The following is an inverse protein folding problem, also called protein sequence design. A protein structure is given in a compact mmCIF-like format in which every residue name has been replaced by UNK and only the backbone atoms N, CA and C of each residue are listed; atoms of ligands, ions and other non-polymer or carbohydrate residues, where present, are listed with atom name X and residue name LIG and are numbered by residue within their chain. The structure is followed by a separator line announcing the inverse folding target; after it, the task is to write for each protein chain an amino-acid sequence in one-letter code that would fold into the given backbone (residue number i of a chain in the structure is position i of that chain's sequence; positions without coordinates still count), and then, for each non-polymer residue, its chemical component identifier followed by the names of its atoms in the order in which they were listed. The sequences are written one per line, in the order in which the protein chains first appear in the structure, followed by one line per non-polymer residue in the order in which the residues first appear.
data_IF_032376873333
#
_entry.id   IF_032376873333
#
_cell.length_a   1.000
_cell.length_b   1.000
_cell.length_c   1.000
_cell.angle_alpha   90.00
_cell.angle_beta   90.00
_cell.angle_gamma   90.00
#
_symmetry.space_group_name_H-M   'P 1'
#
loop_
_entity.id
_entity.type
_entity.pdbx_description
1 polymer ?
#
# COMPACT_ATOMS: atom_id res chain seq x y z
N UNK A 1 2.33 -10.19 -26.21
CA UNK A 1 2.33 -9.95 -25.34
C UNK A 1 2.62 -8.58 -24.27
N UNK A 2 3.68 -7.83 -25.19
CA UNK A 2 3.86 -6.34 -24.43
C UNK A 2 2.73 -5.71 -24.77
N UNK A 3 2.27 -5.44 -25.99
CA UNK A 3 0.84 -4.77 -26.22
C UNK A 3 0.14 -5.25 -24.65
N UNK A 4 -0.20 -6.13 -24.40
CA UNK A 4 -1.46 -6.23 -23.43
C UNK A 4 -0.87 -5.67 -22.21
N UNK A 5 0.34 -5.93 -21.66
CA UNK A 5 0.94 -5.70 -20.65
C UNK A 5 1.22 -3.83 -20.62
N UNK A 6 1.23 -2.92 -21.52
CA UNK A 6 0.71 -1.72 -21.92
C UNK A 6 -0.63 -1.38 -21.62
N UNK A 7 -1.42 -1.75 -21.89
CA UNK A 7 -2.81 -1.64 -22.06
C UNK A 7 -3.16 -2.08 -20.89
N UNK A 8 -2.52 -3.06 -20.03
CA UNK A 8 -3.30 -3.19 -18.59
C UNK A 8 -2.44 -1.96 -17.26
N UNK A 9 -0.89 -1.75 -18.14
CA UNK A 9 -1.19 -0.49 -17.07
C UNK A 9 -1.39 1.24 -17.57
N UNK A 10 -1.81 1.56 -18.82
CA UNK A 10 -2.67 2.09 -19.27
C UNK A 10 -4.30 1.98 -18.38
N UNK A 11 -4.45 1.26 -18.12
CA UNK A 11 -6.03 1.30 -17.57
C UNK A 11 -5.97 1.39 -16.27
N UNK A 12 -4.77 1.78 -15.23
CA UNK A 12 -4.37 2.50 -13.75
C UNK A 12 -3.85 3.40 -13.80
N UNK A 13 -3.52 4.54 -15.25
CA UNK A 13 -3.87 5.76 -14.27
C UNK A 13 -4.69 6.69 -14.76
N UNK A 14 -5.76 6.24 -14.57
CA UNK A 14 -6.90 7.05 -14.90
C UNK A 14 -7.66 7.85 -13.53
N UNK A 15 -7.01 7.23 -12.53
CA UNK A 15 -7.92 7.44 -11.32
C UNK A 15 -7.38 8.29 -9.97
N UNK A 16 -6.37 9.51 -10.43
CA UNK A 16 -5.88 10.42 -9.61
C UNK A 16 -6.84 11.00 -8.95
N UNK A 17 -7.63 10.34 -8.11
CA UNK A 17 -8.95 11.19 -7.11
C UNK A 17 -8.83 10.97 -5.54
N UNK A 18 -7.78 11.08 -5.59
CA UNK A 18 -7.76 10.90 -3.59
C UNK A 18 -7.42 11.91 -3.03
N UNK A 19 -6.69 13.18 -3.32
CA UNK A 19 -5.88 13.87 -2.79
C UNK A 19 -6.98 15.43 -2.30
N UNK A 20 -8.24 14.89 -2.15
CA UNK A 20 -9.34 15.55 -2.05
C UNK A 20 -10.05 15.02 -0.72
N UNK A 21 -10.45 15.61 0.48
CA UNK A 21 -11.18 14.95 1.64
C UNK A 21 -12.67 14.72 1.18
N UNK A 22 -12.48 13.47 1.94
CA UNK A 22 -13.71 12.73 1.76
C UNK A 22 -14.69 13.31 1.84
N UNK A 23 -15.75 13.57 1.05
CA UNK A 23 -16.75 13.93 0.99
C UNK A 23 -17.99 13.89 2.23
N UNK A 24 -18.82 14.80 3.16
CA UNK A 24 -19.74 14.30 4.03
C UNK A 24 -21.17 13.44 3.32
N UNK A 25 -20.99 13.35 1.93
CA UNK A 25 -21.75 12.41 1.04
C UNK A 25 -21.38 10.58 0.95
N UNK A 26 -20.19 11.22 0.46
CA UNK A 26 -18.84 9.62 0.68
C UNK A 26 -19.34 9.18 1.79
N UNK A 27 -18.89 10.00 3.06
CA UNK A 27 -19.09 9.67 4.64
C UNK A 27 -20.63 8.76 4.66
N UNK A 28 -21.51 9.54 4.56
CA UNK A 28 -22.62 9.10 4.78
C UNK A 28 -22.95 7.90 4.15
N UNK A 29 -23.10 7.69 2.87
CA UNK A 29 -23.09 6.38 1.78
C UNK A 29 -22.01 4.98 2.55
N UNK A 30 -20.91 5.49 3.03
CA UNK A 30 -19.93 4.58 3.77
C UNK A 30 -20.50 3.80 4.81
N UNK A 31 -21.12 4.64 5.85
CA UNK A 31 -21.94 4.22 6.54
C UNK A 31 -23.04 3.16 6.20
N UNK A 32 -23.90 3.82 5.48
CA UNK A 32 -25.33 3.43 4.85
C UNK A 32 -24.66 2.21 4.16
N UNK A 33 -23.73 1.77 3.51
CA UNK A 33 -23.29 0.83 3.10
C UNK A 33 -22.65 -0.13 3.27
N UNK A 34 -22.86 -0.22 5.22
CA UNK A 34 -22.33 -1.15 6.26
C UNK A 34 -21.21 -1.82 5.76
N UNK A 35 -20.74 -2.81 6.24
CA UNK A 35 -19.68 -3.77 5.98
C UNK A 35 -19.01 -4.31 4.75
N UNK A 36 -20.36 -4.08 3.95
CA UNK A 36 -20.11 -4.50 2.77
C UNK A 36 -19.20 -3.84 1.76
N UNK A 37 -19.41 -2.38 2.22
CA UNK A 37 -19.19 -1.09 1.58
C UNK A 37 -16.93 -1.14 1.92
N UNK A 38 -17.23 -1.37 3.20
CA UNK A 38 -15.47 -1.58 3.60
C UNK A 38 -14.55 -2.67 3.09
N UNK A 39 -15.12 -3.49 3.13
CA UNK A 39 -14.81 -5.15 2.03
C UNK A 39 -14.36 -4.72 0.50
N UNK A 40 -15.61 -3.64 -0.29
CA UNK A 40 -15.04 -3.51 -1.15
C UNK A 40 -14.03 -2.32 -1.32
N UNK A 41 -13.77 -1.35 -0.15
CA UNK A 41 -13.18 -0.54 0.06
C UNK A 41 -11.36 -0.92 0.34
N UNK A 42 -11.16 -2.17 0.89
CA UNK A 42 -10.05 -2.44 0.89
C UNK A 42 -9.97 -3.02 -0.47
N UNK A 43 -10.94 -4.00 -1.20
CA UNK A 43 -10.46 -4.39 -2.22
C UNK A 43 -9.63 -3.77 -3.31
N UNK A 44 -10.24 -2.76 -3.14
CA UNK A 44 -10.03 -1.25 -4.00
C UNK A 44 -8.72 -0.82 -4.03
N UNK A 45 -8.70 -0.21 -2.67
CA UNK A 45 -7.21 -0.37 -2.30
C UNK A 45 -6.24 -0.80 -2.61
N UNK A 46 -6.20 -2.13 -2.07
CA UNK A 46 -5.12 -3.46 -2.52
C UNK A 46 -4.86 -3.44 -4.67
N UNK A 47 -6.14 -3.45 -4.92
CA UNK A 47 -5.83 -3.22 -6.63
C UNK A 47 -5.79 -1.71 -7.19
N UNK A 48 -5.77 -0.68 -6.69
CA UNK A 48 -5.31 0.87 -7.03
C UNK A 48 -3.97 1.41 -6.51
N UNK A 49 -3.66 0.20 -5.67
CA UNK A 49 -2.58 1.02 -4.47
C UNK A 49 -0.88 0.54 -6.05
N UNK A 50 -0.64 1.27 -6.09
CA UNK A 50 0.77 1.24 -6.97
C UNK A 50 2.00 0.17 -6.83
N UNK A 51 2.00 0.31 -5.00
CA UNK A 51 3.00 0.31 -4.35
C UNK A 51 2.76 -1.08 -3.52
N UNK A 52 1.63 -1.43 -3.20
CA UNK A 52 0.86 -2.87 -3.21
C UNK A 52 1.26 -3.80 -4.54
N UNK A 53 0.63 -3.12 -5.47
CA UNK A 53 0.96 -4.24 -7.10
C UNK A 53 2.14 -4.54 -7.16
N UNK A 54 3.04 -3.27 -7.20
CA UNK A 54 4.59 -3.87 -7.34
C UNK A 54 5.11 -4.56 -5.79
N UNK A 55 4.74 -4.83 -4.62
CA UNK A 55 5.34 -5.70 -3.86
C UNK A 55 4.79 -6.94 -4.20
N UNK A 56 3.36 -7.56 -4.19
CA UNK A 56 2.64 -8.38 -5.42
C UNK A 56 3.69 -9.02 -6.18
N UNK A 57 4.25 -8.36 -7.26
CA UNK A 57 4.79 -8.45 -8.07
C UNK A 57 5.94 -9.54 -7.83
N UNK A 58 6.64 -8.56 -7.33
CA UNK A 58 8.06 -8.79 -6.89
C UNK A 58 7.88 -10.61 -6.26
N UNK A 59 6.67 -10.15 -5.10
CA UNK A 59 6.74 -11.77 -4.79
C UNK A 59 6.21 -12.82 -5.47
N UNK A 60 5.09 -12.60 -6.13
CA UNK A 60 5.03 -13.44 -7.11
C UNK A 60 6.03 -14.73 -7.87
N UNK A 61 7.39 -14.26 -8.22
CA UNK A 61 8.72 -14.73 -8.85
C UNK A 61 9.06 -16.09 -7.54
N UNK A 62 8.49 -16.13 -6.23
CA UNK A 62 8.77 -16.97 -5.10
C UNK A 62 7.11 -17.92 -5.62
N UNK A 63 5.98 -17.20 -5.55
CA UNK A 63 4.89 -18.12 -4.92
C UNK A 63 4.78 -19.26 -6.28
N UNK A 64 4.64 -20.38 -6.20
CA UNK A 64 4.38 -21.46 -7.29
C UNK A 64 3.00 -22.23 -7.51
N UNK A 65 1.91 -22.22 -6.40
CA UNK A 65 0.81 -22.76 -5.92
C UNK A 65 0.23 -21.59 -5.48
N UNK A 66 -1.23 -22.15 -5.63
CA UNK A 66 -2.62 -21.15 -4.72
C UNK A 66 -2.35 -21.19 -3.47
N UNK A 67 -1.56 -22.59 -3.20
CA UNK A 67 -1.34 -22.89 -1.36
C UNK A 67 -1.20 -21.52 -0.35
N UNK A 68 0.31 -21.22 -1.82
CA UNK A 68 1.34 -20.74 -1.08
C UNK A 68 0.98 -19.27 -1.21
N UNK A 69 0.23 -18.80 -2.12
CA UNK A 69 -0.25 -17.54 -2.03
C UNK A 69 -1.65 -17.00 -0.88
N UNK A 70 -2.19 -18.42 -0.66
CA UNK A 70 -3.09 -18.03 0.43
C UNK A 70 -2.08 -17.83 1.56
N UNK A 71 -1.18 -18.95 1.89
CA UNK A 71 -0.31 -18.45 3.07
C UNK A 71 0.60 -17.57 3.38
N UNK A 72 1.15 -16.79 2.41
CA UNK A 72 1.78 -16.07 2.26
C UNK A 72 1.06 -14.49 2.60
N UNK A 73 -0.43 -14.57 1.51
CA UNK A 73 -1.18 -13.32 2.07
C UNK A 73 -1.79 -13.35 3.24
N UNK A 74 -2.05 -14.66 3.93
CA UNK A 74 -3.19 -14.41 5.20
C UNK A 74 -1.95 -14.12 6.07
N UNK A 75 -0.99 -14.64 6.27
CA UNK A 75 0.17 -13.98 6.85
C UNK A 75 0.66 -12.55 7.48
N UNK A 76 0.51 -11.88 5.84
CA UNK A 76 0.45 -10.60 5.62
C UNK A 76 -0.68 -10.03 6.23
N UNK A 77 -1.79 -10.57 5.49
CA UNK A 77 -2.90 -9.64 6.60
C UNK A 77 -3.42 -9.38 7.94
N UNK A 78 -2.38 -10.53 8.60
CA UNK A 78 -2.80 -10.82 9.97
C UNK A 78 -1.91 -9.71 10.39
N UNK A 79 -0.73 -9.69 9.89
CA UNK A 79 0.18 -8.55 10.55
C UNK A 79 -0.31 -7.08 10.39
N UNK A 80 -0.57 -6.81 9.25
CA UNK A 80 -1.12 -5.78 9.03
C UNK A 80 -2.71 -5.27 9.68
N UNK A 81 -3.11 -6.64 9.72
CA UNK A 81 -4.78 -5.76 11.10
C UNK A 81 -3.92 -6.24 12.37
N UNK A 82 -3.16 -6.51 12.86
CA UNK A 82 -2.80 -6.30 14.05
C UNK A 82 -2.27 -4.58 14.21
N UNK A 83 -1.40 -4.15 12.97
CA UNK A 83 -0.93 -2.59 13.12
C UNK A 83 -1.80 -1.89 13.02
N UNK A 84 -2.69 -2.32 12.42
CA UNK A 84 -4.01 -1.50 12.08
C UNK A 84 -5.43 -1.02 13.41
N UNK A 85 -5.58 -2.50 13.89
CA UNK A 85 -6.77 -2.29 14.80
C UNK A 85 -5.85 -1.73 15.66
N UNK A 86 -4.52 -1.73 16.21
CA UNK A 86 -3.92 -1.08 17.14
C UNK A 86 -3.56 0.54 17.08
N UNK A 87 -3.06 0.92 16.04
CA UNK A 87 -3.11 2.03 15.65
C UNK A 87 -4.31 2.91 15.57
N UNK A 88 -5.11 2.46 15.05
CA UNK A 88 -6.60 3.09 15.19
C UNK A 88 -7.03 3.34 16.46
N UNK A 89 -6.85 2.49 16.91
CA UNK A 89 -7.67 2.52 18.48
C UNK A 89 -7.16 3.32 19.46
N UNK A 90 -5.54 3.64 19.40
CA UNK A 90 -4.62 4.15 20.04
C UNK A 90 -4.85 5.44 19.41
N UNK A 91 -5.10 5.66 18.40
CA UNK A 91 -4.97 6.70 17.26
C UNK A 91 -3.79 7.23 17.73
N UNK A 92 -3.11 6.66 16.83
CA UNK A 92 -1.66 6.42 16.47
C UNK A 92 -1.58 6.81 14.84
N UNK A 93 -0.82 8.42 14.61
CA UNK A 93 -0.64 8.77 13.72
C UNK A 93 0.92 8.57 13.11
N UNK A 94 0.89 8.03 12.36
CA UNK A 94 2.30 7.83 11.41
C UNK A 94 2.61 8.72 10.54
N UNK A 95 3.87 9.64 10.18
CA UNK A 95 3.85 10.51 8.89
C UNK A 95 3.80 9.01 7.41
N UNK A 96 3.05 9.28 6.72
CA UNK A 96 2.47 8.62 5.67
C UNK A 96 3.65 8.76 4.67
N UNK A 97 4.55 9.30 4.03
CA UNK A 97 6.01 9.53 3.53
C UNK A 97 6.60 8.68 4.00
N UNK A 98 6.97 8.80 5.26
CA UNK A 98 7.95 7.68 5.82
C UNK A 98 7.56 6.57 6.15
N UNK A 99 6.41 5.89 6.24
CA UNK A 99 6.01 4.32 6.34
C UNK A 99 6.17 4.25 4.19
N UNK A 100 5.27 5.03 3.60
CA UNK A 100 5.97 4.63 2.28
C UNK A 100 6.77 4.73 1.32
N UNK A 101 7.87 5.49 2.50
CA UNK A 101 9.55 4.75 2.06
C UNK A 101 9.55 4.20 2.40
N UNK A 102 9.31 3.27 3.50
CA UNK A 102 9.89 2.29 4.33
C UNK A 102 8.79 1.07 3.39
N UNK A 103 8.10 0.96 2.79
CA UNK A 103 7.49 0.55 1.72
C UNK A 103 7.75 0.46 0.14
N UNK A 104 8.47 1.24 0.04
CA UNK A 104 9.61 1.75 -1.45
C UNK A 104 10.61 0.84 -1.10
N UNK A 105 11.43 0.75 0.16
CA UNK A 105 12.32 0.04 0.31
C UNK A 105 12.11 -1.64 0.77
N UNK A 106 11.11 -2.13 0.51
CA UNK A 106 10.34 -3.45 0.89
C UNK A 106 10.33 -4.11 -0.43
N UNK A 107 9.79 -2.84 -1.76
CA UNK A 107 9.78 -3.38 -3.47
C UNK A 107 11.01 -4.15 -3.44
N UNK A 108 12.02 -2.95 -3.08
CA UNK A 108 13.68 -2.87 -3.54
C UNK A 108 14.33 -4.23 -2.86
N UNK A 109 13.93 -4.88 -1.86
CA UNK A 109 14.55 -5.77 -1.39
C UNK A 109 14.17 -7.21 -1.45
N UNK A 110 12.37 -6.99 -1.80
CA UNK A 110 11.86 -8.44 -2.77
C UNK A 110 12.64 -8.14 -4.26
N UNK A 111 13.02 -7.03 -5.19
CA UNK A 111 13.75 -6.87 -6.10
C UNK A 111 14.79 -7.58 -6.19
N UNK A 112 15.67 -7.51 -5.13
CA UNK A 112 17.39 -7.47 -4.84
C UNK A 112 17.33 -9.03 -4.35
N UNK A 113 16.45 -9.67 -3.60
CA UNK A 113 16.40 -10.96 -3.01
C UNK A 113 16.23 -11.57 -4.41
N UNK A 114 15.43 -11.89 -5.00
CA UNK A 114 14.70 -12.38 -6.34
C UNK A 114 16.27 -12.66 -7.85
N UNK A 115 16.89 -11.62 -7.05
CA UNK A 115 18.34 -12.09 -8.34
C UNK A 115 19.54 -12.12 -7.76
N UNK A 116 19.35 -13.04 -6.31
CA UNK A 116 20.13 -13.82 -5.56
C UNK A 116 21.19 -12.56 -4.59
N UNK A 117 20.56 -11.28 -4.78
CA UNK A 117 21.81 -10.06 -4.85
C UNK A 117 22.50 -10.20 -3.46
N UNK A 118 21.46 -10.50 -2.21
CA UNK A 118 22.19 -10.95 -0.90
C UNK A 118 23.04 -12.14 -0.60
N UNK A 119 23.35 -13.18 -1.36
CA UNK A 119 23.95 -14.33 -1.37
C UNK A 119 25.19 -13.56 -2.01
N UNK A 120 25.22 -13.11 -3.34
CA UNK A 120 26.20 -12.44 -4.65
C UNK A 120 26.91 -11.42 -4.03
N UNK A 121 26.46 -10.59 -3.30
CA UNK A 121 27.02 -9.36 -2.55
C UNK A 121 27.31 -9.25 -1.23
N UNK A 122 26.77 -10.03 -0.40
CA UNK A 122 27.19 -9.89 0.89
C UNK A 122 27.34 -11.50 1.74
N UNK A 123 27.21 -12.37 0.73
CA UNK A 123 27.30 -13.79 1.23
C UNK A 123 26.47 -14.53 1.99
N UNK A 124 25.19 -13.67 2.32
CA UNK A 124 24.08 -13.82 3.61
C UNK A 124 22.95 -14.54 3.12
N UNK A 125 22.23 -15.03 3.79
CA UNK A 125 20.94 -15.54 3.27
C UNK A 125 20.03 -15.07 4.04
N UNK A 126 18.82 -14.32 3.40
CA UNK A 126 17.96 -13.53 3.47
C UNK A 126 16.81 -14.34 4.94
N UNK A 127 15.97 -13.86 5.32
CA UNK A 127 15.10 -14.76 6.40
C UNK A 127 14.17 -14.88 5.70
N UNK A 128 13.49 -16.43 5.71
CA UNK A 128 12.42 -17.08 5.56
C UNK A 128 11.22 -15.84 4.96
N UNK A 129 11.03 -16.18 3.61
CA UNK A 129 9.86 -15.26 3.12
C UNK A 129 8.28 -14.78 3.84
N UNK A 130 8.16 -15.84 5.02
CA UNK A 130 7.15 -15.77 5.85
C UNK A 130 7.65 -14.76 6.90
N UNK A 131 8.51 -14.60 7.12
CA UNK A 131 8.87 -13.80 8.39
C UNK A 131 9.65 -12.25 8.06
N UNK A 132 9.53 -12.30 6.51
CA UNK A 132 9.77 -10.90 6.38
C UNK A 132 8.26 -10.54 5.79
N UNK A 133 7.82 -11.00 5.00
CA UNK A 133 6.17 -10.86 4.87
C UNK A 133 5.33 -10.50 6.40
N UNK A 134 5.27 -11.19 7.18
CA UNK A 134 5.19 -10.82 8.57
C UNK A 134 5.82 -9.28 9.19
N UNK A 135 6.82 -8.97 9.03
CA UNK A 135 7.26 -7.90 9.26
C UNK A 135 6.82 -6.83 8.50
N UNK A 136 6.98 -7.14 6.86
CA UNK A 136 6.07 -5.95 6.20
C UNK A 136 4.75 -5.64 6.26
N UNK A 137 4.03 -6.97 6.74
CA UNK A 137 2.07 -6.45 6.60
C UNK A 137 1.90 -5.64 8.45
N UNK A 138 2.71 -5.90 9.54
CA UNK A 138 3.31 -4.50 10.41
C UNK A 138 3.33 -3.45 10.13
N UNK A 139 4.62 -2.74 9.09
CA UNK A 139 4.92 -1.93 8.45
C UNK A 139 3.56 -1.11 7.97
N UNK A 140 2.94 -2.06 7.49
CA UNK A 140 2.04 -1.38 5.68
C UNK A 140 0.55 -0.92 6.67
N UNK A 141 0.24 -1.65 7.82
CA UNK A 141 -0.43 -1.27 8.41
C UNK A 141 -0.79 -0.34 9.61
N UNK A 142 0.55 0.03 9.56
CA UNK A 142 1.02 2.11 9.78
C UNK A 142 0.18 2.54 9.31
N UNK A 143 1.03 2.41 8.24
CA UNK A 143 0.80 3.37 6.51
C UNK A 143 -0.76 3.62 6.57
N UNK A 144 -1.52 2.57 6.48
CA UNK A 144 -3.02 2.56 6.39
C UNK A 144 -4.01 2.76 7.40
N UNK A 145 -3.73 2.93 8.60
CA UNK A 145 -4.03 3.49 9.76
C UNK A 145 -4.33 4.89 9.93
N UNK A 146 -3.54 5.40 9.48
CA UNK A 146 -3.74 7.35 9.51
C UNK A 146 -4.61 7.59 8.64
N UNK A 147 -4.76 6.71 7.53
CA UNK A 147 -5.71 7.31 6.48
C UNK A 147 -7.24 6.63 6.78
N UNK A 148 -6.90 5.47 7.35
CA UNK A 148 -8.29 4.88 7.80
C UNK A 148 -9.09 5.58 8.58
N UNK A 149 -8.11 6.20 9.65
CA UNK A 149 -8.84 7.06 10.68
C UNK A 149 -9.59 8.33 9.85
N UNK A 150 -9.41 8.92 9.19
CA UNK A 150 -10.71 9.56 8.30
C UNK A 150 -11.56 9.27 7.48
N UNK A 151 -11.59 7.83 7.80
CA UNK A 151 -12.85 7.43 7.17
C UNK A 151 -14.27 7.31 8.50
N UNK A 152 -15.35 7.46 8.11
CA UNK A 152 -16.42 7.24 9.06
C UNK A 152 -16.86 6.10 9.94
N UNK A 153 -15.17 5.39 10.45
CA UNK A 153 -15.80 4.33 11.16
C UNK A 153 -16.32 4.15 12.77
N UNK A 154 -17.47 5.48 12.92
CA UNK A 154 -18.11 5.52 13.95
C UNK A 154 -17.65 5.54 15.41
N UNK A 155 -18.45 5.64 16.45
CA UNK A 155 -17.86 6.12 17.52
C UNK A 155 -18.04 4.39 18.88
N UNK A 156 -18.41 3.50 18.20
CA UNK A 156 -19.16 2.63 18.83
C UNK A 156 -17.63 1.52 18.44
N UNK A 157 -16.73 1.09 19.40
CA UNK A 157 -15.49 0.81 18.99
C UNK A 157 -15.69 -0.98 18.76
N UNK A 158 -17.29 -1.61 18.88
CA UNK A 158 -17.31 -3.06 17.97
C UNK A 158 -17.74 -2.46 16.80
N UNK A 159 -18.46 -1.68 16.37
CA UNK A 159 -18.65 -1.54 14.78
C UNK A 159 -17.57 -1.02 14.43
N UNK A 160 -16.18 0.11 14.88
CA UNK A 160 -14.80 0.07 14.45
C UNK A 160 -14.13 -0.70 14.25
N UNK A 161 -14.44 -1.91 15.05
CA UNK A 161 -13.83 -3.12 15.14
C UNK A 161 -13.63 -3.79 13.55
N UNK A 162 -15.25 -3.94 13.53
CA UNK A 162 -16.16 -4.45 12.51
C UNK A 162 -15.67 -4.26 11.01
N UNK A 163 -15.84 -2.65 10.96
CA UNK A 163 -15.35 -2.16 10.01
C UNK A 163 -13.85 -2.29 9.46
N UNK A 164 -13.06 -1.93 10.57
CA UNK A 164 -11.53 -2.24 9.87
C UNK A 164 -11.27 -4.39 9.60
N UNK A 165 -12.16 -5.24 10.18
CA UNK A 165 -12.31 -6.58 9.78
C UNK A 165 -12.86 -6.30 8.48
N UNK A 166 -13.83 -5.86 8.60
CA UNK A 166 -14.09 -5.70 6.48
C UNK A 166 -13.53 -5.65 5.95
N UNK A 167 -12.77 -4.30 6.19
CA UNK A 167 -11.90 -3.94 4.97
C UNK A 167 -10.51 -4.65 4.89
N UNK A 168 -10.04 -5.39 5.92
CA UNK A 168 -8.74 -6.56 5.80
C UNK A 168 -9.15 -7.50 4.66
N UNK A 169 -10.44 -8.17 5.08
CA UNK A 169 -11.14 -9.10 4.22
C UNK A 169 -10.93 -8.57 2.92
N UNK A 170 -11.64 -7.16 2.81
CA UNK A 170 -11.47 -6.83 1.18
C UNK A 170 -10.07 -6.61 0.78
N UNK A 171 -8.99 -6.48 1.32
CA UNK A 171 -7.63 -6.43 1.08
C UNK A 171 -7.29 -7.51 0.47
N UNK A 172 -7.64 -8.64 1.60
CA UNK A 172 -7.02 -10.21 1.24
C UNK A 172 -7.88 -10.31 0.30
N UNK A 173 -8.96 -10.77 -0.34
CA UNK A 173 -9.61 -11.07 -1.49
C UNK A 173 -9.32 -10.22 -2.57
N UNK A 174 -8.83 -9.29 -2.53
CA UNK A 174 -7.78 -8.07 -3.29
C UNK A 174 -6.96 -8.98 -4.10
N UNK A 175 -5.71 -8.94 -2.83
CA UNK A 175 -4.28 -9.87 -2.84
C UNK A 175 -4.23 -11.11 -3.99
N UNK A 176 -5.17 -11.99 -3.24
CA UNK A 176 -5.62 -13.12 -3.43
C UNK A 176 -6.22 -13.79 -5.45
N UNK A 177 -6.83 -12.72 -5.74
CA UNK A 177 -7.32 -12.57 -6.80
C UNK A 177 -6.15 -11.52 -7.71
N UNK A 178 -5.77 -10.54 -7.16
CA UNK A 178 -4.41 -10.05 -8.28
C UNK A 178 -3.22 -11.52 -8.20
N UNK A 179 -2.90 -11.80 -7.15
CA UNK A 179 -1.80 -13.31 -7.44
C UNK A 179 -2.31 -14.37 -8.08
N UNK A 180 -3.54 -14.76 -7.92
CA UNK A 180 -4.20 -15.78 -8.86
C UNK A 180 -3.93 -15.55 -10.23
N UNK A 181 -4.49 -14.05 -10.75
CA UNK A 181 -4.56 -14.10 -11.93
C UNK A 181 -3.44 -13.76 -12.44
N UNK A 182 -1.98 -13.28 -11.57
CA UNK A 182 -0.50 -13.45 -12.07
C UNK A 182 0.19 -14.80 -12.30
N UNK A 183 -0.64 -15.79 -11.39
CA UNK A 183 -0.25 -17.29 -11.33
C UNK A 183 -0.70 -17.50 -12.59
N UNK A 184 -1.98 -17.67 -13.02
CA UNK A 184 -2.22 -18.08 -14.12
C UNK A 184 -1.69 -17.65 -15.22
N UNK A 185 -1.58 -16.41 -15.51
CA UNK A 185 -0.76 -15.68 -16.77
C UNK A 185 0.76 -16.30 -16.95
N UNK A 186 1.15 -16.45 -15.72
CA UNK A 186 2.68 -16.59 -15.67
C UNK A 186 3.03 -18.29 -15.71
N UNK A 187 2.04 -19.23 -15.79
CA UNK A 187 2.39 -20.62 -15.50
C UNK A 187 2.77 -21.31 -16.54
N UNK A 188 2.33 -20.92 -17.76
CA UNK A 188 2.67 -21.61 -19.11
C UNK A 188 4.17 -21.45 -19.39
N UNK A 189 4.05 -19.56 -19.00
CA UNK A 189 5.70 -19.32 -19.38
C UNK A 189 6.76 -19.16 -18.59
N UNK A 190 6.87 -19.87 -17.25
CA UNK A 190 7.44 -19.92 -16.17
C UNK A 190 8.87 -21.07 -16.40
N UNK A 191 8.47 -21.95 -17.47
CA UNK A 191 9.58 -22.91 -17.68
C UNK A 191 10.36 -22.88 -19.02
N UNK A 192 9.90 -21.71 -19.18
CA UNK A 192 11.04 -21.20 -20.98
C UNK A 192 12.11 -20.24 -20.39
N UNK A 193 13.16 -20.13 -21.25
CA UNK A 193 14.22 -19.50 -20.87
C UNK A 193 14.18 -17.70 -21.11
N UNK A 194 13.49 -17.80 -22.24
CA UNK A 194 12.92 -16.27 -21.97
C UNK A 194 12.10 -15.83 -20.95
N UNK A 195 11.65 -16.83 -19.79
CA UNK A 195 11.30 -16.09 -18.54
C UNK A 195 11.70 -15.58 -17.61
N UNK A 196 13.07 -16.36 -17.46
CA UNK A 196 14.25 -16.44 -16.79
C UNK A 196 14.88 -15.11 -17.20
N UNK A 197 15.30 -14.44 -18.55
CA UNK A 197 15.63 -13.02 -18.86
C UNK A 197 14.26 -11.90 -18.75
N UNK A 198 13.32 -12.43 -18.75
CA UNK A 198 12.47 -11.62 -18.86
C UNK A 198 12.34 -11.45 -16.44
N UNK A 199 12.59 -12.18 -16.11
CA UNK A 199 12.03 -12.63 -14.22
C UNK A 199 13.68 -11.03 -14.34
N UNK A 200 14.90 -11.87 -14.69
CA UNK A 200 16.10 -10.80 -14.12
C UNK A 200 15.55 -9.28 -14.57
N UNK A 201 14.98 -9.02 -15.81
CA UNK A 201 15.04 -7.66 -16.55
C UNK A 201 13.60 -7.19 -15.36
N UNK A 202 12.68 -7.83 -15.01
CA UNK A 202 11.84 -7.05 -14.19
C UNK A 202 11.86 -7.30 -12.65
N UNK A 203 12.97 -8.10 -12.08
CA UNK A 203 13.43 -7.52 -11.00
C UNK A 203 14.23 -6.12 -11.02
N UNK A 204 15.43 -6.05 -11.98
CA UNK A 204 15.76 -4.82 -11.89
C UNK A 204 15.40 -3.40 -12.06
N UNK A 205 13.79 -3.67 -12.46
CA UNK A 205 13.02 -2.63 -13.04
C UNK A 205 12.24 -2.58 -12.02
N UNK A 206 12.32 -3.56 -10.79
CA UNK A 206 11.78 -3.26 -9.94
C UNK A 206 12.73 -2.87 -8.63
N UNK A 207 13.71 -2.74 -8.67
CA UNK A 207 14.43 -1.97 -7.89
C UNK A 207 15.05 -0.78 -8.10
N UNK A 208 14.66 -0.51 -9.70
CA UNK A 208 14.64 0.83 -9.93
C UNK A 208 13.39 1.52 -9.45
N UNK A 209 12.18 0.93 -9.66
CA UNK A 209 10.82 1.73 -8.99
C UNK A 209 11.35 2.15 -7.87
N UNK A 210 11.45 0.66 -7.07
CA UNK A 210 11.55 0.67 -5.57
C UNK A 210 12.42 1.97 -5.23
N UNK A 211 13.33 2.46 -5.59
CA UNK A 211 14.29 4.01 -5.91
C UNK A 211 14.10 4.84 -5.85
N UNK A 212 13.21 5.02 -7.06
CA UNK A 212 11.91 6.06 -7.20
C UNK A 212 11.46 6.51 -6.41
N UNK A 213 10.82 5.62 -6.03
CA UNK A 213 9.46 5.86 -4.85
C UNK A 213 9.91 6.22 -3.68
N UNK A 214 11.62 5.62 -3.30
CA UNK A 214 11.80 5.86 -1.89
C UNK A 214 11.99 7.34 -2.18
N UNK A 215 13.22 7.40 -3.19
CA UNK A 215 13.06 9.22 -3.32
C UNK A 215 12.25 10.17 -3.10
N UNK A 216 10.85 9.70 -4.09
CA UNK A 216 9.90 10.47 -4.07
C UNK A 216 8.92 10.64 -2.70
N UNK A 217 9.23 9.96 -1.68
CA UNK A 217 8.68 9.86 -0.82
C UNK A 217 9.34 10.51 0.31
N UNK A 218 10.76 10.33 0.43
CA UNK A 218 11.77 11.16 1.19
C UNK A 218 11.64 12.58 1.08
N UNK A 219 11.94 12.67 -0.32
CA UNK A 219 10.96 14.29 -1.07
C UNK A 219 9.88 14.85 -0.64
N UNK A 220 9.20 14.14 -0.46
CA UNK A 220 7.71 14.56 -0.21
C UNK A 220 7.78 14.73 1.10
N UNK A 221 8.38 14.16 2.07
CA UNK A 221 8.54 14.07 3.58
C UNK A 221 9.50 15.74 3.87
N UNK A 222 10.71 15.52 3.34
CA UNK A 222 11.81 17.03 3.46
C UNK A 222 10.81 17.94 3.03
N UNK A 223 9.91 18.20 2.04
CA UNK A 223 9.03 19.25 1.66
C UNK A 223 8.24 19.84 2.34
N UNK A 224 7.49 18.57 2.90
CA UNK A 224 6.63 19.27 4.27
C UNK A 224 6.71 19.25 5.32
N UNK A 225 8.01 18.94 6.03
CA UNK A 225 8.67 19.32 6.92
C UNK A 225 9.71 19.94 7.03
N UNK A 226 9.61 20.90 6.15
CA UNK A 226 11.20 22.14 6.07
C UNK A 226 10.27 23.49 4.79
N UNK A 227 9.32 24.01 4.83
CA UNK A 227 8.54 24.54 4.26
C UNK A 227 8.92 25.44 3.63
N UNK A 228 9.99 26.20 4.59
CA UNK A 228 10.94 27.34 4.21
C UNK A 228 12.04 27.38 3.57
N UNK A 229 12.50 25.82 3.44
CA UNK A 229 13.57 25.98 2.61
C UNK A 229 13.39 25.61 0.94
N UNK A 230 12.21 25.54 0.93
CA UNK A 230 11.62 25.94 -0.64
C UNK A 230 10.87 27.03 -0.96
N UNK A 231 11.74 28.11 -1.42
CA UNK A 231 11.44 29.28 -1.85
C UNK A 231 10.22 29.56 -2.40
N UNK A 232 9.70 28.58 -3.19
CA UNK A 232 8.07 28.74 -4.24
C UNK A 232 6.95 28.46 -3.36
N UNK A 233 6.38 30.08 -2.33
CA UNK A 233 4.96 29.66 -1.79
C UNK A 233 4.31 30.12 -2.84
N UNK A 234 3.83 29.97 -3.64
CA UNK A 234 2.84 29.79 -4.70
C UNK A 234 2.11 28.51 -5.07
N UNK A 235 2.98 27.21 -4.55
CA UNK A 235 2.30 25.69 -4.68
C UNK A 235 1.24 24.94 -3.68
N UNK A 236 0.04 25.19 -4.27
CA UNK A 236 -0.96 24.86 -3.35
C UNK A 236 -1.02 23.94 -2.69
N UNK A 237 -0.22 23.15 -2.68
CA UNK A 237 0.13 21.86 -2.53
C UNK A 237 0.34 21.69 -1.41
N UNK A 238 1.41 22.51 -0.65
CA UNK A 238 1.51 22.79 1.09
C UNK A 238 0.23 23.29 1.54
N UNK A 239 -1.01 23.95 1.42
CA UNK A 239 -1.83 24.46 2.14
C UNK A 239 -3.04 23.09 2.14
N UNK A 240 -2.71 22.18 1.48
CA UNK A 240 -3.07 21.02 1.08
C UNK A 240 -3.39 20.14 2.30
N UNK A 241 -1.72 19.91 2.27
CA UNK A 241 -0.93 18.61 3.61
C UNK A 241 -1.34 19.48 4.58
N UNK A 242 -0.67 21.01 4.52
CA UNK A 242 -1.41 21.66 6.44
C UNK A 242 -3.06 21.57 7.26
N UNK A 243 -3.67 21.09 6.15
CA UNK A 243 -5.15 21.20 6.45
C UNK A 243 -5.76 19.91 6.95
N UNK A 244 -4.69 18.10 6.35
CA UNK A 244 -5.13 17.25 6.55
C UNK A 244 -4.34 16.83 8.07
N UNK A 245 -3.38 17.60 8.90
CA UNK A 245 -2.50 17.74 9.99
C UNK A 245 -3.01 18.53 11.03
N UNK A 246 -4.00 19.06 10.43
CA UNK A 246 -5.04 19.77 12.02
C UNK A 246 -6.07 19.17 12.35
N UNK A 247 -5.80 18.90 13.49
CA UNK A 247 -7.57 18.49 14.18
C UNK A 247 -8.75 19.11 13.88
N UNK A 248 -9.93 18.69 13.36
CA UNK A 248 -10.98 19.40 13.61
C UNK A 248 -11.61 20.48 14.20
N UNK A 249 -11.00 20.35 15.68
CA UNK A 249 -11.87 21.13 16.78
C UNK A 249 -11.20 22.72 16.58
N UNK A 250 -10.66 23.40 15.75
CA UNK A 250 -10.58 25.16 15.91
C UNK A 250 -11.76 25.51 14.65
N UNK A 251 -12.60 24.54 14.08
CA UNK A 251 -13.28 25.69 12.86
C UNK A 251 -14.89 25.96 13.72
N UNK A 252 -15.13 25.69 15.01
CA UNK A 252 -16.15 25.69 15.23
C UNK A 252 -16.33 27.03 16.38
N UNK A 253 -15.31 28.07 16.14
CA UNK A 253 -15.17 28.94 17.37
C UNK A 253 -15.44 30.10 17.15
N UNK A 254 -15.20 30.94 15.38
CA UNK A 254 -15.00 31.91 14.45
C UNK A 254 -16.76 32.31 13.77
N UNK A 255 -17.32 31.78 14.38
CA UNK A 255 -18.56 31.98 13.61
C UNK A 255 -19.73 32.86 14.47
N UNK A 256 -19.50 32.90 15.86
CA UNK A 256 -20.49 33.77 16.60
C UNK A 256 -19.87 35.11 17.60
N UNK A 257 -19.62 35.64 16.75
CA UNK A 257 -19.24 37.42 16.95
C UNK A 257 -19.78 38.21 16.52
#
# INVERSE_FOLDING_TARGET
MFRIFLGLFALFTSNGAFAHGISEEAKKAMIEGGYLKYIWLGAEHMLTGYDHLLFIFGVIFFLTSFRDIVKFISVFTVAHCITLIFATFFKITANYFLVDAVIAISVMYKGFENIDGFKKFFDWQPPSLLKMVFVFGLIHGFGLSTRLQQLPLGDDSFGMLMRILSFNVGVEVGQIAALAAMLVLLKGWRTTQSFAKFSKAANIALISAGIFLFAMQIHGYWHTSHPDDFGFSEDNHYHHHLKMDKPQTEEYQHDNL
#
